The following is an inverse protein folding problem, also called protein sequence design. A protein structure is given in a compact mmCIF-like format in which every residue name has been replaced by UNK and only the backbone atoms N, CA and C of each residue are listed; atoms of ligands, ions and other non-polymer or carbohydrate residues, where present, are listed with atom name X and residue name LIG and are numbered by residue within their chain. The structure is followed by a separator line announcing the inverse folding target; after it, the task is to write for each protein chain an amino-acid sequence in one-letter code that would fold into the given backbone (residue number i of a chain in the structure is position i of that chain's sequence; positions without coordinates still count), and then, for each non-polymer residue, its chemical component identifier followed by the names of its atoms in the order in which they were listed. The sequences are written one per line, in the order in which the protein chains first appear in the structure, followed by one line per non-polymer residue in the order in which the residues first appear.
data_IF_603520847786
#
_entry.id   IF_603520847786
#
_cell.length_a   1.000
_cell.length_b   1.000
_cell.length_c   1.000
_cell.angle_alpha   90.00
_cell.angle_beta   90.00
_cell.angle_gamma   90.00
#
_symmetry.space_group_name_H-M   'P 1'
#
loop_
_entity.id
_entity.type
_entity.pdbx_description
1 polymer ?
2 non-polymer ?
3 non-polymer ?
4 non-polymer ?
5 water ?
#
# COMPACT_ATOMS: atom_id res chain seq x y z
N UNK A 1 12.93 24.66 8.75
CA UNK A 1 12.09 25.14 7.65
C UNK A 1 12.97 25.71 6.52
N UNK A 2 14.02 24.95 6.15
CA UNK A 2 15.01 25.28 5.12
C UNK A 2 14.41 25.21 3.69
N UNK A 3 15.26 25.43 2.66
CA UNK A 3 14.86 25.38 1.25
C UNK A 3 15.50 24.18 0.55
N UNK A 4 14.81 23.65 -0.47
CA UNK A 4 15.20 22.51 -1.30
C UNK A 4 15.21 22.94 -2.77
N UNK A 5 16.23 22.51 -3.54
CA UNK A 5 16.34 22.77 -4.97
C UNK A 5 16.31 21.45 -5.75
N UNK A 6 15.28 21.26 -6.60
CA UNK A 6 15.12 20.05 -7.40
C UNK A 6 14.99 20.44 -8.88
N UNK A 7 15.98 20.03 -9.69
CA UNK A 7 16.09 20.26 -11.14
C UNK A 7 15.88 21.75 -11.53
N UNK A 8 16.51 22.65 -10.75
CA UNK A 8 16.43 24.09 -10.96
C UNK A 8 15.31 24.79 -10.23
N UNK A 9 14.22 24.06 -9.88
CA UNK A 9 13.06 24.61 -9.20
C UNK A 9 13.27 24.61 -7.68
N UNK A 10 12.97 25.77 -7.04
CA UNK A 10 13.15 25.99 -5.60
C UNK A 10 11.86 25.65 -4.84
N UNK A 11 11.99 24.95 -3.70
CA UNK A 11 10.88 24.54 -2.84
C UNK A 11 11.20 24.86 -1.38
N UNK A 12 10.27 25.52 -0.68
CA UNK A 12 10.45 25.85 0.74
C UNK A 12 9.68 24.86 1.60
N UNK A 13 10.33 24.34 2.67
CA UNK A 13 9.73 23.36 3.58
C UNK A 13 8.69 24.05 4.46
N UNK A 14 7.45 23.53 4.42
CA UNK A 14 6.35 24.04 5.22
C UNK A 14 6.28 23.27 6.55
N UNK A 15 6.23 21.92 6.47
CA UNK A 15 6.14 21.02 7.62
C UNK A 15 6.62 19.60 7.22
N UNK A 16 7.16 18.85 8.18
CA UNK A 16 7.59 17.47 7.98
C UNK A 16 6.40 16.53 8.21
N UNK A 17 6.04 15.75 7.18
CA UNK A 17 4.93 14.77 7.22
C UNK A 17 5.35 13.57 8.08
N UNK A 18 6.49 12.96 7.74
CA UNK A 18 7.01 11.80 8.45
C UNK A 18 8.49 11.54 8.21
N UNK A 19 9.06 10.62 9.00
CA UNK A 19 10.46 10.21 8.95
C UNK A 19 10.58 8.73 9.26
N UNK A 20 11.47 8.03 8.56
CA UNK A 20 11.68 6.60 8.77
C UNK A 20 12.83 5.98 8.00
N UNK A 21 13.86 5.57 8.73
CA UNK A 21 15.06 4.91 8.22
C UNK A 21 15.75 5.62 7.07
N UNK A 22 16.52 6.69 7.40
CA UNK A 22 17.29 7.55 6.47
C UNK A 22 16.41 8.34 5.49
N UNK A 23 15.08 8.13 5.54
CA UNK A 23 14.09 8.80 4.69
C UNK A 23 13.20 9.76 5.48
N UNK A 24 12.75 10.82 4.81
CA UNK A 24 11.86 11.85 5.35
C UNK A 24 10.91 12.36 4.28
N UNK A 25 9.70 12.71 4.68
CA UNK A 25 8.69 13.25 3.77
C UNK A 25 8.27 14.61 4.33
N UNK A 26 8.29 15.65 3.47
CA UNK A 26 7.93 17.02 3.83
C UNK A 26 6.88 17.62 2.94
N UNK A 27 6.08 18.54 3.51
CA UNK A 27 5.13 19.39 2.80
C UNK A 27 5.95 20.55 2.28
N UNK A 28 5.90 20.82 0.97
CA UNK A 28 6.72 21.89 0.38
C UNK A 28 5.87 22.80 -0.49
N UNK A 29 6.40 24.01 -0.80
CA UNK A 29 5.74 24.98 -1.66
C UNK A 29 6.69 25.51 -2.72
N UNK A 30 6.22 25.67 -3.95
CA UNK A 30 7.03 26.23 -5.04
C UNK A 30 7.01 27.78 -4.93
N UNK A 31 7.44 28.49 -5.99
CA UNK A 31 7.46 29.96 -6.02
C UNK A 31 6.03 30.54 -6.04
N UNK A 32 5.07 29.79 -6.65
CA UNK A 32 3.66 30.16 -6.78
C UNK A 32 2.82 29.71 -5.56
N UNK A 33 3.49 29.20 -4.49
CA UNK A 33 2.91 28.73 -3.22
C UNK A 33 1.99 27.49 -3.40
N UNK A 34 2.23 26.69 -4.46
CA UNK A 34 1.48 25.46 -4.75
C UNK A 34 2.09 24.31 -3.93
N UNK A 35 1.25 23.45 -3.32
CA UNK A 35 1.76 22.38 -2.46
C UNK A 35 2.19 21.12 -3.26
N UNK A 36 3.24 20.46 -2.74
CA UNK A 36 3.84 19.22 -3.21
C UNK A 36 4.38 18.48 -2.00
N UNK A 37 4.68 17.18 -2.16
CA UNK A 37 5.28 16.38 -1.10
C UNK A 37 6.62 15.89 -1.58
N UNK A 38 7.71 16.30 -0.92
CA UNK A 38 9.04 15.90 -1.31
C UNK A 38 9.56 14.83 -0.35
N UNK A 39 9.96 13.67 -0.91
CA UNK A 39 10.57 12.60 -0.15
C UNK A 39 12.09 12.76 -0.28
N UNK A 40 12.78 12.83 0.86
CA UNK A 40 14.23 12.93 0.93
C UNK A 40 14.78 11.62 1.45
N UNK A 41 15.79 11.07 0.76
CA UNK A 41 16.43 9.82 1.15
C UNK A 41 17.94 10.08 1.30
N UNK A 42 18.52 9.73 2.46
CA UNK A 42 19.94 9.86 2.74
C UNK A 42 20.63 8.55 2.32
N UNK A 43 21.56 8.63 1.34
CA UNK A 43 22.24 7.45 0.78
C UNK A 43 23.67 7.22 1.31
N UNK A 44 24.12 8.01 2.29
CA UNK A 44 25.48 7.92 2.85
C UNK A 44 25.79 6.58 3.54
N UNK A 45 24.77 5.87 4.06
CA UNK A 45 24.97 4.58 4.75
C UNK A 45 24.51 3.37 3.92
N UNK A 46 23.71 3.59 2.86
CA UNK A 46 23.16 2.53 2.00
C UNK A 46 24.21 1.90 1.09
N UNK A 47 24.20 0.55 1.02
CA UNK A 47 25.11 -0.22 0.17
C UNK A 47 24.49 -0.41 -1.24
N UNK A 48 25.20 -1.11 -2.14
CA UNK A 48 24.77 -1.34 -3.53
C UNK A 48 23.47 -2.16 -3.64
N UNK A 49 23.20 -3.04 -2.67
CA UNK A 49 21.97 -3.85 -2.64
C UNK A 49 20.76 -2.95 -2.34
N UNK A 50 20.93 -2.01 -1.39
CA UNK A 50 19.89 -1.05 -0.97
C UNK A 50 19.74 0.04 -2.05
N UNK A 51 20.86 0.44 -2.69
CA UNK A 51 20.89 1.47 -3.74
C UNK A 51 20.12 1.03 -4.98
N UNK A 52 20.29 -0.23 -5.42
CA UNK A 52 19.60 -0.80 -6.58
C UNK A 52 18.10 -0.93 -6.33
N UNK A 53 17.69 -1.10 -5.05
CA UNK A 53 16.29 -1.19 -4.62
C UNK A 53 15.57 0.14 -4.83
N UNK A 54 16.23 1.27 -4.48
CA UNK A 54 15.69 2.63 -4.66
C UNK A 54 15.59 2.99 -6.13
N UNK A 55 16.64 2.62 -6.92
CA UNK A 55 16.74 2.86 -8.36
C UNK A 55 15.63 2.15 -9.13
N UNK A 56 15.33 0.89 -8.75
CA UNK A 56 14.30 0.07 -9.38
C UNK A 56 12.91 0.63 -9.06
N UNK A 57 12.68 1.05 -7.79
CA UNK A 57 11.44 1.64 -7.31
C UNK A 57 11.12 2.93 -8.08
N UNK A 58 12.10 3.85 -8.20
CA UNK A 58 11.98 5.15 -8.90
C UNK A 58 11.63 4.92 -10.38
N UNK A 59 12.33 3.97 -11.04
CA UNK A 59 12.12 3.62 -12.45
C UNK A 59 10.69 3.13 -12.71
N UNK A 60 10.19 2.18 -11.90
CA UNK A 60 8.84 1.65 -12.04
C UNK A 60 7.78 2.70 -11.73
N UNK A 61 8.02 3.57 -10.73
CA UNK A 61 7.10 4.64 -10.35
C UNK A 61 6.98 5.68 -11.48
N UNK A 62 8.10 6.00 -12.14
CA UNK A 62 8.13 6.95 -13.26
C UNK A 62 7.42 6.36 -14.49
N UNK A 63 7.61 5.05 -14.75
CA UNK A 63 6.99 4.34 -15.87
C UNK A 63 5.47 4.18 -15.68
N UNK A 64 5.02 3.95 -14.43
CA UNK A 64 3.60 3.76 -14.10
C UNK A 64 2.76 5.04 -14.29
N UNK A 65 3.41 6.20 -14.55
CA UNK A 65 2.73 7.48 -14.83
C UNK A 65 1.99 7.38 -16.17
N UNK A 66 0.79 8.00 -16.26
CA UNK A 66 -0.13 8.02 -17.41
C UNK A 66 -0.79 6.65 -17.65
N UNK A 67 -0.23 5.55 -17.07
CA UNK A 67 -0.80 4.20 -17.18
C UNK A 67 -2.04 4.07 -16.29
N UNK A 68 -1.99 4.69 -15.08
CA UNK A 68 -3.09 4.68 -14.10
C UNK A 68 -3.01 5.87 -13.16
N UNK A 69 -4.17 6.37 -12.71
CA UNK A 69 -4.26 7.47 -11.75
C UNK A 69 -4.46 6.91 -10.32
N UNK A 70 -4.22 5.59 -10.15
CA UNK A 70 -4.33 4.89 -8.86
C UNK A 70 -2.93 4.68 -8.26
N UNK A 71 -1.93 5.33 -8.87
CA UNK A 71 -0.53 5.34 -8.44
C UNK A 71 -0.16 6.81 -8.21
N UNK A 72 0.54 7.11 -7.10
CA UNK A 72 0.98 8.46 -6.74
C UNK A 72 1.67 9.15 -7.93
N UNK A 73 1.32 10.43 -8.17
CA UNK A 73 1.89 11.22 -9.25
C UNK A 73 3.29 11.70 -8.84
N UNK A 74 4.29 11.36 -9.65
CA UNK A 74 5.69 11.77 -9.47
C UNK A 74 6.00 12.79 -10.56
N UNK A 75 6.06 14.07 -10.18
CA UNK A 75 6.31 15.19 -11.11
C UNK A 75 7.76 15.21 -11.60
N UNK A 76 8.73 15.14 -10.67
CA UNK A 76 10.15 15.14 -10.96
C UNK A 76 10.95 14.52 -9.81
N UNK A 77 12.22 14.16 -10.08
CA UNK A 77 13.10 13.58 -9.08
C UNK A 77 14.57 13.95 -9.34
N UNK A 78 15.39 13.89 -8.28
CA UNK A 78 16.82 14.19 -8.31
C UNK A 78 17.57 13.09 -7.57
N UNK A 79 18.57 12.47 -8.22
CA UNK A 79 19.39 11.42 -7.63
C UNK A 79 20.86 11.81 -7.78
N UNK A 80 21.57 11.84 -6.64
CA UNK A 80 22.99 12.13 -6.52
C UNK A 80 23.59 10.97 -5.69
N UNK A 81 24.92 10.94 -5.49
CA UNK A 81 25.59 9.91 -4.69
C UNK A 81 25.26 10.01 -3.21
N UNK A 82 24.83 11.20 -2.76
CA UNK A 82 24.53 11.49 -1.36
C UNK A 82 23.05 11.46 -1.03
N UNK A 83 22.16 11.87 -1.97
CA UNK A 83 20.73 11.94 -1.67
C UNK A 83 19.79 11.63 -2.85
N UNK A 84 18.50 11.49 -2.53
CA UNK A 84 17.37 11.32 -3.44
C UNK A 84 16.27 12.30 -3.01
N UNK A 85 15.79 13.13 -3.96
CA UNK A 85 14.67 14.06 -3.79
C UNK A 85 13.59 13.65 -4.76
N UNK A 86 12.37 13.39 -4.28
CA UNK A 86 11.25 12.99 -5.14
C UNK A 86 10.09 13.98 -4.95
N UNK A 87 9.79 14.77 -5.99
CA UNK A 87 8.70 15.74 -5.95
C UNK A 87 7.41 15.00 -6.35
N UNK A 88 6.53 14.81 -5.37
CA UNK A 88 5.28 14.09 -5.56
C UNK A 88 4.04 14.90 -5.20
N UNK A 89 2.88 14.35 -5.54
CA UNK A 89 1.54 14.86 -5.25
C UNK A 89 1.34 14.81 -3.73
N UNK A 90 0.75 15.88 -3.15
CA UNK A 90 0.51 15.91 -1.72
C UNK A 90 -0.90 15.38 -1.44
N UNK A 91 -1.00 14.43 -0.51
CA UNK A 91 -2.24 13.80 -0.12
C UNK A 91 -2.83 14.32 1.17
N UNK A 92 -3.92 13.69 1.63
CA UNK A 92 -4.64 14.07 2.85
C UNK A 92 -4.14 13.28 4.06
N UNK A 93 -4.14 11.94 3.96
CA UNK A 93 -3.75 11.01 5.03
C UNK A 93 -3.51 9.60 4.45
N UNK A 94 -2.62 8.82 5.09
CA UNK A 94 -2.37 7.44 4.69
C UNK A 94 -3.54 6.59 5.19
N UNK A 95 -3.85 5.48 4.49
CA UNK A 95 -4.98 4.60 4.82
C UNK A 95 -4.87 3.98 6.23
N UNK A 96 -3.64 3.65 6.68
CA UNK A 96 -3.38 3.06 8.00
C UNK A 96 -3.81 3.99 9.14
N UNK A 97 -3.47 5.29 9.04
CA UNK A 97 -3.82 6.32 10.03
C UNK A 97 -5.32 6.62 9.99
N UNK A 98 -5.92 6.64 8.79
CA UNK A 98 -7.33 6.91 8.55
C UNK A 98 -8.22 5.78 9.11
N UNK A 99 -7.78 4.51 8.98
CA UNK A 99 -8.52 3.33 9.47
C UNK A 99 -8.56 3.27 11.00
N UNK A 100 -7.44 3.64 11.66
CA UNK A 100 -7.30 3.65 13.12
C UNK A 100 -8.16 4.75 13.76
N UNK A 101 -8.25 5.92 13.09
CA UNK A 101 -9.03 7.08 13.56
C UNK A 101 -10.54 6.90 13.35
N UNK A 102 -10.93 6.19 12.27
CA UNK A 102 -12.34 5.95 11.93
C UNK A 102 -13.01 4.97 12.91
N UNK A 103 -14.24 5.32 13.33
CA UNK A 103 -15.06 4.52 14.25
C UNK A 103 -15.80 3.44 13.46
N UNK A 104 -16.49 3.83 12.38
CA UNK A 104 -17.25 2.96 11.48
C UNK A 104 -17.21 3.52 10.05
N UNK A 105 -16.82 2.67 9.09
CA UNK A 105 -16.72 3.04 7.68
C UNK A 105 -18.06 2.73 6.97
N UNK A 106 -18.49 3.65 6.08
CA UNK A 106 -19.72 3.53 5.30
C UNK A 106 -19.61 2.38 4.27
N UNK A 107 -20.70 1.62 4.00
CA UNK A 107 -20.59 0.50 3.02
C UNK A 107 -20.20 0.94 1.62
N UNK A 108 -20.59 2.16 1.20
CA UNK A 108 -20.25 2.73 -0.12
C UNK A 108 -18.79 3.15 -0.15
N UNK A 109 -18.28 3.69 0.98
CA UNK A 109 -16.90 4.13 1.15
C UNK A 109 -15.95 2.93 1.12
N UNK A 110 -16.36 1.81 1.75
CA UNK A 110 -15.62 0.55 1.81
C UNK A 110 -15.47 -0.04 0.40
N UNK A 111 -16.56 -0.01 -0.40
CA UNK A 111 -16.62 -0.52 -1.77
C UNK A 111 -15.73 0.30 -2.71
N UNK A 112 -15.87 1.64 -2.67
CA UNK A 112 -15.11 2.58 -3.50
C UNK A 112 -13.60 2.48 -3.26
N UNK A 113 -13.18 2.30 -2.00
CA UNK A 113 -11.77 2.18 -1.62
C UNK A 113 -11.20 0.83 -2.04
N UNK A 114 -12.01 -0.24 -1.94
CA UNK A 114 -11.65 -1.60 -2.35
C UNK A 114 -11.38 -1.62 -3.86
N UNK A 115 -12.25 -0.96 -4.66
CA UNK A 115 -12.12 -0.85 -6.11
C UNK A 115 -10.79 -0.19 -6.47
N UNK A 116 -10.47 0.97 -5.83
CA UNK A 116 -9.21 1.70 -6.03
C UNK A 116 -8.00 0.83 -5.72
N UNK A 117 -8.07 0.06 -4.60
CA UNK A 117 -7.02 -0.86 -4.16
C UNK A 117 -6.80 -1.96 -5.19
N UNK A 118 -7.89 -2.58 -5.71
CA UNK A 118 -7.82 -3.63 -6.72
C UNK A 118 -7.21 -3.14 -8.02
N UNK A 119 -7.61 -1.93 -8.46
CA UNK A 119 -7.13 -1.32 -9.72
C UNK A 119 -5.64 -0.91 -9.64
N UNK A 120 -5.15 -0.49 -8.45
CA UNK A 120 -3.74 -0.12 -8.28
C UNK A 120 -2.85 -1.36 -8.30
N UNK A 121 -3.27 -2.44 -7.61
CA UNK A 121 -2.55 -3.72 -7.54
C UNK A 121 -2.61 -4.41 -8.93
N UNK A 122 -3.74 -4.27 -9.66
CA UNK A 122 -3.87 -4.84 -11.02
C UNK A 122 -2.87 -4.18 -11.97
N UNK A 123 -2.72 -2.84 -11.88
CA UNK A 123 -1.80 -2.05 -12.71
C UNK A 123 -0.35 -2.51 -12.50
N UNK A 124 0.09 -2.70 -11.24
CA UNK A 124 1.47 -3.12 -10.93
C UNK A 124 1.69 -4.57 -11.40
N UNK A 125 0.65 -5.42 -11.34
CA UNK A 125 0.70 -6.83 -11.78
C UNK A 125 0.87 -6.91 -13.30
N UNK A 126 0.19 -6.01 -14.05
CA UNK A 126 0.25 -5.93 -15.52
C UNK A 126 1.66 -5.56 -16.01
N UNK A 127 2.46 -4.86 -15.16
CA UNK A 127 3.83 -4.46 -15.48
C UNK A 127 4.85 -5.41 -14.82
N UNK A 128 4.38 -6.57 -14.37
CA UNK A 128 5.19 -7.63 -13.77
C UNK A 128 5.63 -7.46 -12.33
N UNK A 129 5.13 -6.41 -11.64
CA UNK A 129 5.51 -6.15 -10.24
C UNK A 129 4.55 -6.87 -9.29
N UNK A 130 5.13 -7.61 -8.33
CA UNK A 130 4.41 -8.30 -7.25
C UNK A 130 4.87 -7.65 -5.95
N UNK A 131 3.95 -6.92 -5.27
CA UNK A 131 4.22 -6.17 -4.04
C UNK A 131 4.75 -7.07 -2.91
N UNK A 132 4.09 -8.23 -2.67
CA UNK A 132 4.40 -9.26 -1.65
C UNK A 132 4.31 -8.75 -0.19
N UNK A 133 4.32 -7.42 0.04
CA UNK A 133 4.22 -6.83 1.36
C UNK A 133 3.20 -5.67 1.36
N UNK A 134 1.93 -5.99 1.02
CA UNK A 134 0.88 -4.98 1.00
C UNK A 134 0.27 -4.81 2.37
N UNK A 135 0.11 -3.56 2.78
CA UNK A 135 -0.47 -3.12 4.05
C UNK A 135 -1.17 -1.77 3.82
N UNK A 136 -2.10 -1.30 4.71
CA UNK A 136 -2.79 -0.02 4.44
C UNK A 136 -1.85 1.18 4.33
N UNK A 137 -0.68 1.15 5.01
CA UNK A 137 0.34 2.22 4.98
C UNK A 137 0.87 2.49 3.56
N UNK A 138 0.73 1.51 2.62
CA UNK A 138 1.17 1.64 1.23
C UNK A 138 0.16 2.42 0.38
N UNK A 139 -1.00 2.79 0.96
CA UNK A 139 -2.07 3.52 0.28
C UNK A 139 -2.26 4.90 0.87
N UNK A 140 -2.54 5.88 -0.01
CA UNK A 140 -2.75 7.27 0.38
C UNK A 140 -4.05 7.82 -0.20
N UNK A 141 -4.81 8.56 0.64
CA UNK A 141 -6.04 9.25 0.23
C UNK A 141 -5.63 10.59 -0.36
N UNK A 142 -5.94 10.81 -1.65
CA UNK A 142 -5.60 12.03 -2.40
C UNK A 142 -6.60 12.18 -3.56
N UNK A 143 -7.17 13.41 -3.72
CA UNK A 143 -8.15 13.80 -4.73
C UNK A 143 -9.43 12.93 -4.67
N UNK A 144 -9.87 12.62 -3.44
CA UNK A 144 -11.06 11.81 -3.16
C UNK A 144 -10.98 10.35 -3.56
N UNK A 145 -9.76 9.81 -3.73
CA UNK A 145 -9.53 8.42 -4.11
C UNK A 145 -8.27 7.87 -3.42
N UNK A 146 -8.07 6.54 -3.48
CA UNK A 146 -6.90 5.89 -2.92
C UNK A 146 -5.82 5.72 -3.97
N UNK A 147 -4.57 5.98 -3.60
CA UNK A 147 -3.43 5.83 -4.51
C UNK A 147 -2.30 5.09 -3.81
N UNK A 148 -1.69 4.12 -4.52
CA UNK A 148 -0.56 3.34 -4.03
C UNK A 148 0.70 4.21 -4.05
N UNK A 149 1.48 4.23 -2.95
CA UNK A 149 2.67 5.06 -2.87
C UNK A 149 3.97 4.29 -3.18
N UNK A 150 4.07 3.01 -2.77
CA UNK A 150 5.26 2.19 -3.02
C UNK A 150 4.89 0.78 -3.53
N UNK A 151 5.83 0.12 -4.21
CA UNK A 151 5.62 -1.22 -4.79
C UNK A 151 6.32 -2.34 -4.00
N UNK A 152 6.91 -1.99 -2.85
CA UNK A 152 7.60 -2.94 -1.98
C UNK A 152 8.93 -3.47 -2.50
N UNK A 153 9.52 -2.81 -3.51
CA UNK A 153 10.82 -3.18 -4.09
C UNK A 153 11.93 -2.75 -3.13
N UNK A 154 11.85 -1.50 -2.63
CA UNK A 154 12.81 -0.93 -1.69
C UNK A 154 12.39 -1.14 -0.23
N UNK A 155 13.36 -1.42 0.65
CA UNK A 155 13.14 -1.64 2.09
C UNK A 155 12.78 -0.31 2.76
N UNK A 156 11.59 -0.26 3.40
CA UNK A 156 11.04 0.94 4.04
C UNK A 156 10.75 0.75 5.54
N UNK A 157 10.44 1.86 6.24
CA UNK A 157 10.10 1.90 7.66
C UNK A 157 8.62 2.30 7.82
N UNK A 171 -0.79 -3.34 12.13
CA UNK A 171 0.25 -3.54 11.13
C UNK A 171 1.05 -4.80 11.36
N UNK A 172 2.38 -4.66 11.51
CA UNK A 172 3.37 -5.72 11.76
C UNK A 172 3.24 -6.90 10.76
N UNK A 173 3.06 -8.14 11.26
CA UNK A 173 3.00 -9.39 10.48
C UNK A 173 1.53 -9.85 10.18
N UNK A 174 0.53 -9.02 10.56
CA UNK A 174 -0.90 -9.28 10.38
C UNK A 174 -1.35 -9.43 8.92
N UNK A 175 -0.62 -8.81 7.96
CA UNK A 175 -0.97 -8.84 6.54
C UNK A 175 -0.06 -9.78 5.71
N UNK A 176 0.84 -10.54 6.37
CA UNK A 176 1.76 -11.47 5.72
C UNK A 176 1.02 -12.71 5.18
N UNK A 177 1.18 -13.06 3.88
CA UNK A 177 0.50 -14.26 3.34
C UNK A 177 1.18 -15.56 3.78
N UNK A 178 0.46 -16.71 3.83
CA UNK A 178 1.09 -17.97 4.25
C UNK A 178 2.21 -18.47 3.34
N UNK A 179 2.20 -18.11 2.03
CA UNK A 179 3.24 -18.51 1.07
C UNK A 179 4.60 -17.94 1.44
N UNK A 180 4.63 -16.67 1.90
CA UNK A 180 5.84 -15.95 2.30
C UNK A 180 6.45 -16.54 3.56
N UNK A 181 5.61 -17.07 4.48
CA UNK A 181 6.04 -17.69 5.74
C UNK A 181 6.69 -19.06 5.45
N UNK A 182 6.12 -19.84 4.51
CA UNK A 182 6.63 -21.15 4.12
C UNK A 182 7.89 -21.03 3.24
N UNK A 183 8.10 -19.87 2.59
CA UNK A 183 9.26 -19.60 1.75
C UNK A 183 10.45 -19.19 2.62
N UNK A 184 11.11 -20.19 3.25
CA UNK A 184 12.27 -19.98 4.12
C UNK A 184 13.35 -21.03 3.84
N UNK A 198 4.45 -15.01 -6.39
CA UNK A 198 3.14 -15.28 -6.98
C UNK A 198 2.21 -14.06 -6.86
N UNK A 199 1.43 -13.72 -7.93
CA UNK A 199 0.51 -12.57 -7.85
C UNK A 199 -0.64 -12.77 -6.86
N UNK A 200 -0.92 -14.04 -6.49
CA UNK A 200 -1.97 -14.43 -5.54
C UNK A 200 -1.64 -13.97 -4.11
N UNK A 201 -0.36 -13.70 -3.81
CA UNK A 201 0.12 -13.25 -2.50
C UNK A 201 -0.48 -11.89 -2.14
N UNK A 202 -0.64 -11.01 -3.13
CA UNK A 202 -1.22 -9.67 -2.96
C UNK A 202 -2.73 -9.73 -2.71
N UNK A 203 -3.41 -10.84 -3.09
CA UNK A 203 -4.84 -11.05 -2.89
C UNK A 203 -5.12 -11.23 -1.39
N UNK A 204 -4.31 -12.07 -0.70
CA UNK A 204 -4.42 -12.35 0.73
C UNK A 204 -4.29 -11.05 1.54
N UNK A 205 -3.25 -10.24 1.23
CA UNK A 205 -2.97 -8.96 1.89
C UNK A 205 -4.12 -7.99 1.71
N UNK A 206 -4.69 -7.90 0.48
CA UNK A 206 -5.85 -7.06 0.17
C UNK A 206 -7.09 -7.53 0.94
N UNK A 207 -7.21 -8.86 1.09
CA UNK A 207 -8.30 -9.51 1.81
C UNK A 207 -8.31 -9.15 3.29
N UNK A 208 -7.11 -9.05 3.90
CA UNK A 208 -6.91 -8.67 5.30
C UNK A 208 -7.32 -7.21 5.52
N UNK A 209 -7.06 -6.32 4.53
CA UNK A 209 -7.42 -4.89 4.59
C UNK A 209 -8.95 -4.75 4.53
N UNK A 210 -9.61 -5.50 3.62
CA UNK A 210 -11.06 -5.49 3.46
C UNK A 210 -11.74 -6.12 4.70
N UNK A 211 -11.11 -7.15 5.30
CA UNK A 211 -11.60 -7.81 6.53
C UNK A 211 -11.61 -6.80 7.68
N UNK A 212 -10.56 -5.96 7.77
CA UNK A 212 -10.42 -4.89 8.77
C UNK A 212 -11.50 -3.84 8.55
N UNK A 213 -11.80 -3.53 7.27
CA UNK A 213 -12.83 -2.56 6.87
C UNK A 213 -14.24 -3.11 7.11
N UNK A 214 -14.39 -4.44 7.30
CA UNK A 214 -15.69 -5.08 7.50
C UNK A 214 -15.99 -5.36 8.98
N UNK A 215 -15.06 -6.00 9.71
CA UNK A 215 -15.27 -6.40 11.12
C UNK A 215 -14.51 -5.54 12.15
N UNK A 216 -13.83 -4.50 11.70
CA UNK A 216 -13.09 -3.59 12.58
C UNK A 216 -11.78 -4.12 13.14
N UNK A 217 -11.39 -5.34 12.74
CA UNK A 217 -10.14 -5.99 13.18
C UNK A 217 -9.58 -6.90 12.06
N UNK A 218 -8.28 -7.21 12.13
CA UNK A 218 -7.59 -8.08 11.18
C UNK A 218 -7.94 -9.56 11.52
N UNK A 219 -7.88 -10.53 10.56
CA UNK A 219 -8.26 -11.93 10.89
C UNK A 219 -7.45 -12.57 12.02
N UNK A 220 -6.18 -12.15 12.23
CA UNK A 220 -5.31 -12.71 13.26
C UNK A 220 -4.83 -11.63 14.26
N UNK A 221 -5.63 -10.56 14.44
CA UNK A 221 -5.34 -9.45 15.35
C UNK A 221 -5.52 -9.88 16.81
N UNK A 222 -6.41 -10.86 17.07
CA UNK A 222 -6.71 -11.38 18.40
C UNK A 222 -5.51 -12.17 18.97
N UNK A 223 -4.72 -12.83 18.10
CA UNK A 223 -3.53 -13.59 18.50
C UNK A 223 -2.37 -12.59 18.65
N UNK A 224 -2.15 -12.14 19.89
CA UNK A 224 -1.16 -11.13 20.29
C UNK A 224 0.28 -11.63 20.11
N UNK A 225 0.55 -12.91 20.46
CA UNK A 225 1.89 -13.51 20.33
C UNK A 225 2.26 -13.67 18.85
N UNK A 226 3.37 -13.04 18.43
CA UNK A 226 3.88 -13.03 17.06
C UNK A 226 4.21 -14.43 16.52
N UNK A 227 4.77 -15.30 17.37
CA UNK A 227 5.15 -16.67 17.01
C UNK A 227 3.86 -17.50 16.82
N UNK A 228 2.88 -17.34 17.73
CA UNK A 228 1.58 -18.03 17.66
C UNK A 228 0.74 -17.51 16.49
N UNK A 229 0.94 -16.24 16.09
CA UNK A 229 0.24 -15.59 14.97
C UNK A 229 0.70 -16.19 13.64
N UNK A 230 2.04 -16.34 13.45
CA UNK A 230 2.67 -16.91 12.25
C UNK A 230 2.22 -18.35 12.00
N UNK A 231 2.04 -19.13 13.09
CA UNK A 231 1.59 -20.52 13.02
C UNK A 231 0.13 -20.62 12.56
N UNK A 232 -0.74 -19.72 13.09
CA UNK A 232 -2.18 -19.66 12.79
C UNK A 232 -2.48 -19.33 11.31
N UNK A 233 -1.60 -18.55 10.64
CA UNK A 233 -1.77 -18.15 9.24
C UNK A 233 -1.49 -19.35 8.30
N UNK A 234 -0.39 -20.09 8.55
CA UNK A 234 0.03 -21.22 7.70
C UNK A 234 -0.73 -22.53 8.00
N UNK A 235 -1.02 -22.83 9.29
CA UNK A 235 -1.69 -24.07 9.69
C UNK A 235 -3.14 -24.16 9.20
N UNK A 236 -3.51 -25.24 8.48
CA UNK A 236 -4.90 -25.43 8.04
C UNK A 236 -5.78 -25.88 9.21
N UNK A 237 -7.11 -25.95 9.00
CA UNK A 237 -8.15 -26.31 9.98
C UNK A 237 -8.37 -25.20 11.03
N UNK A 238 -7.40 -24.25 11.16
CA UNK A 238 -7.50 -23.08 12.04
C UNK A 238 -8.47 -22.11 11.37
N UNK A 239 -9.78 -22.34 11.59
CA UNK A 239 -10.90 -21.63 11.00
C UNK A 239 -10.88 -20.12 11.30
N UNK A 240 -10.93 -19.32 10.23
CA UNK A 240 -11.02 -17.86 10.29
C UNK A 240 -12.50 -17.54 10.38
N UNK A 241 -12.92 -16.77 11.39
CA UNK A 241 -14.32 -16.43 11.60
C UNK A 241 -14.82 -15.41 10.57
N UNK A 242 -16.02 -15.66 10.02
CA UNK A 242 -16.67 -14.77 9.05
C UNK A 242 -18.11 -14.49 9.52
N UNK A 243 -18.32 -13.61 10.53
CA UNK A 243 -19.69 -13.33 11.02
C UNK A 243 -20.60 -12.79 9.92
N UNK A 244 -21.89 -13.19 9.96
CA UNK A 244 -22.92 -12.82 8.99
C UNK A 244 -23.18 -11.31 9.01
N UNK A 245 -23.24 -10.73 7.80
CA UNK A 245 -23.43 -9.30 7.54
C UNK A 245 -24.50 -9.10 6.43
N UNK A 246 -25.18 -7.92 6.34
CA UNK A 246 -26.21 -7.74 5.29
C UNK A 246 -25.68 -7.89 3.86
N UNK A 247 -24.41 -7.49 3.61
CA UNK A 247 -23.78 -7.61 2.29
C UNK A 247 -23.20 -9.03 2.12
N UNK A 248 -23.99 -9.92 1.47
CA UNK A 248 -23.61 -11.32 1.24
C UNK A 248 -22.44 -11.45 0.25
N UNK A 249 -22.34 -10.52 -0.72
CA UNK A 249 -21.27 -10.50 -1.72
C UNK A 249 -19.93 -10.14 -1.08
N UNK A 250 -19.94 -9.21 -0.08
CA UNK A 250 -18.76 -8.78 0.66
C UNK A 250 -18.18 -9.93 1.49
N UNK A 251 -19.05 -10.74 2.13
CA UNK A 251 -18.67 -11.91 2.93
C UNK A 251 -18.03 -12.99 2.05
N UNK A 252 -18.47 -13.09 0.78
CA UNK A 252 -17.96 -14.05 -0.19
C UNK A 252 -16.53 -13.69 -0.62
N UNK A 253 -16.26 -12.39 -0.89
CA UNK A 253 -14.94 -11.87 -1.29
C UNK A 253 -13.89 -12.28 -0.26
N UNK A 254 -14.17 -12.02 1.03
CA UNK A 254 -13.29 -12.31 2.17
C UNK A 254 -12.95 -13.79 2.26
N UNK A 255 -13.94 -14.68 2.03
CA UNK A 255 -13.76 -16.13 2.04
C UNK A 255 -12.87 -16.59 0.87
N UNK A 256 -13.04 -15.95 -0.31
CA UNK A 256 -12.28 -16.25 -1.53
C UNK A 256 -10.84 -15.71 -1.42
N UNK A 257 -10.65 -14.52 -0.82
CA UNK A 257 -9.36 -13.86 -0.66
C UNK A 257 -8.50 -14.55 0.41
N UNK A 258 -9.12 -14.93 1.56
CA UNK A 258 -8.41 -15.53 2.67
C UNK A 258 -8.37 -17.06 2.61
N UNK A 259 -7.90 -17.60 1.47
CA UNK A 259 -7.71 -19.04 1.26
C UNK A 259 -6.21 -19.32 1.37
N UNK A 260 -5.83 -20.19 2.33
CA UNK A 260 -4.44 -20.56 2.60
C UNK A 260 -3.73 -21.15 1.38
N UNK A 261 -4.45 -21.93 0.56
CA UNK A 261 -3.90 -22.51 -0.67
C UNK A 261 -3.92 -21.44 -1.77
N UNK A 262 -2.75 -21.07 -2.36
CA UNK A 262 -2.75 -20.03 -3.41
C UNK A 262 -3.46 -20.45 -4.69
N UNK A 263 -3.56 -21.77 -4.96
CA UNK A 263 -4.24 -22.32 -6.14
C UNK A 263 -5.76 -22.14 -6.03
N UNK A 264 -6.30 -22.38 -4.81
CA UNK A 264 -7.73 -22.25 -4.50
C UNK A 264 -8.15 -20.78 -4.33
N UNK A 265 -7.18 -19.90 -4.03
CA UNK A 265 -7.38 -18.47 -3.82
C UNK A 265 -7.76 -17.77 -5.12
N UNK A 266 -8.68 -16.78 -5.01
CA UNK A 266 -9.15 -15.96 -6.11
C UNK A 266 -7.99 -15.04 -6.60
N UNK A 267 -8.02 -14.67 -7.89
CA UNK A 267 -7.01 -13.79 -8.51
C UNK A 267 -7.56 -12.36 -8.64
N UNK A 268 -6.67 -11.39 -8.94
CA UNK A 268 -7.04 -9.98 -9.12
C UNK A 268 -8.03 -9.84 -10.32
N UNK A 269 -7.78 -10.38 -11.55
CA UNK A 269 -8.76 -10.21 -12.64
C UNK A 269 -10.14 -10.82 -12.32
N UNK A 270 -10.18 -11.89 -11.50
CA UNK A 270 -11.42 -12.53 -11.07
C UNK A 270 -12.14 -11.65 -10.04
N UNK A 271 -11.37 -10.93 -9.17
CA UNK A 271 -11.92 -10.03 -8.15
C UNK A 271 -12.55 -8.79 -8.78
N UNK A 272 -12.02 -8.33 -9.94
CA UNK A 272 -12.55 -7.16 -10.64
C UNK A 272 -13.89 -7.45 -11.33
N UNK A 273 -14.24 -8.74 -11.49
CA UNK A 273 -15.50 -9.17 -12.10
C UNK A 273 -16.47 -9.77 -11.05
N UNK A 274 -16.07 -9.76 -9.76
CA UNK A 274 -16.88 -10.25 -8.65
C UNK A 274 -18.14 -9.38 -8.45
N UNK A 275 -19.32 -9.97 -8.13
CA UNK A 275 -20.54 -9.13 -7.94
C UNK A 275 -20.41 -7.94 -6.98
N UNK A 276 -19.53 -8.03 -5.96
CA UNK A 276 -19.33 -6.98 -4.96
C UNK A 276 -18.82 -5.65 -5.58
N UNK A 277 -18.03 -5.70 -6.68
CA UNK A 277 -17.51 -4.47 -7.30
C UNK A 277 -18.28 -4.07 -8.57
N UNK A 278 -19.06 -4.99 -9.17
CA UNK A 278 -19.78 -4.70 -10.41
C UNK A 278 -21.28 -4.44 -10.23
N UNK A 279 -21.92 -5.13 -9.26
CA UNK A 279 -23.37 -4.99 -9.04
C UNK A 279 -23.64 -3.94 -7.94
N UNK A 280 -24.62 -3.05 -8.20
CA UNK A 280 -25.08 -1.97 -7.32
C UNK A 280 -25.48 -2.48 -5.93
#
# INVERSE_FOLDING_TARGET
NECISVKGRIYSILKQIGSGGSSKVFQVLNEKKQIYAIKYVNLEEADNQTLDSYRNEIAYLNKLQQHSDKIIRLYDYEITDQYIYMVMECGNIDLNSWLKKKKSIDPWERKSYWKNMLEAVHTIHQHGIVHSDLKPANFLIVDGMLKLIDFGIANQMQPDTTSVVKDSQVGTVNYMPPEAIKDMSSSRENGKSKSKISPKSDVWSLGCILYYMTYGKTPFQQIINQISKLHAIIDPNHEIEFPDIPEKDLQDVLKCCLKRDPKQRISIPELLAHPYVQIQT
#
